data_IF_968896232844
#
_entry.id   IF_968896232844
#
_cell.length_a   1.000
_cell.length_b   1.000
_cell.length_c   1.000
_cell.angle_alpha   90.00
_cell.angle_beta   90.00
_cell.angle_gamma   90.00
#
_symmetry.space_group_name_H-M   'P 1'
#
loop_
_entity.id
_entity.type
_entity.pdbx_description
1 polymer ?
#
# COMPACT_ATOMS: atom_id res chain seq x y z
N UNK A 1 -2.51 61.76 -13.40
CA UNK A 1 -1.73 60.96 -12.65
C UNK A 1 -2.43 59.62 -12.75
N UNK A 2 -2.39 58.72 -13.29
CA UNK A 2 -3.41 57.38 -13.25
C UNK A 2 -2.47 56.55 -12.49
N UNK A 3 -3.32 56.30 -10.89
CA UNK A 3 -3.00 55.73 -9.46
C UNK A 3 -3.13 53.93 -10.70
N UNK A 4 -1.90 53.48 -10.91
CA UNK A 4 -2.04 52.06 -11.36
C UNK A 4 -2.65 51.27 -9.48
N UNK A 5 -3.56 51.06 -9.53
CA UNK A 5 -3.66 49.70 -8.97
C UNK A 5 -3.32 48.69 -9.03
N UNK A 6 -2.30 48.22 -8.02
CA UNK A 6 -1.89 46.88 -8.93
C UNK A 6 -2.67 46.12 -7.51
N UNK A 7 -3.68 45.51 -7.99
CA UNK A 7 -4.80 44.43 -7.35
C UNK A 7 -3.88 43.38 -7.38
N UNK A 8 -3.20 42.71 -5.93
CA UNK A 8 -2.58 41.52 -5.45
C UNK A 8 -4.00 40.51 -5.25
N UNK A 9 -3.32 40.47 -6.74
CA UNK A 9 -4.03 38.86 -7.04
C UNK A 9 -3.59 37.81 -6.13
N UNK A 10 -3.67 37.70 -4.65
CA UNK A 10 -3.83 36.37 -3.79
C UNK A 10 -4.22 35.53 -3.82
N UNK A 11 -3.92 34.12 -4.27
CA UNK A 11 -4.85 33.56 -4.65
C UNK A 11 -5.22 33.35 -3.45
N UNK A 12 -6.89 32.79 -3.06
CA UNK A 12 -7.26 32.26 -2.21
C UNK A 12 -6.63 30.93 -1.84
N UNK A 13 -6.95 30.74 -0.55
CA UNK A 13 -6.05 29.21 0.39
C UNK A 13 -6.46 28.46 -0.08
N UNK A 14 -7.79 27.99 -0.60
CA UNK A 14 -8.48 26.99 -1.22
C UNK A 14 -7.69 26.66 -3.04
N UNK A 15 -7.58 27.89 -4.20
CA UNK A 15 -6.77 27.85 -5.15
C UNK A 15 -5.68 27.86 -4.89
N UNK A 16 -5.37 27.92 -3.54
CA UNK A 16 -3.44 27.64 -3.57
C UNK A 16 -2.85 26.26 -3.03
N UNK A 17 -4.26 25.91 -2.44
CA UNK A 17 -4.60 24.43 -1.93
C UNK A 17 -4.67 23.05 -3.57
N UNK A 18 -5.66 24.00 -4.27
CA UNK A 18 -5.65 23.40 -5.66
C UNK A 18 -4.58 23.19 -6.03
N UNK A 19 -3.81 24.25 -6.42
CA UNK A 19 -2.61 24.44 -7.20
C UNK A 19 -1.32 23.12 -6.89
N UNK A 20 -1.64 23.02 -5.24
CA UNK A 20 -0.35 22.50 -4.46
C UNK A 20 -0.64 20.90 -4.54
N UNK A 21 -2.15 20.30 -4.86
CA UNK A 21 -2.67 19.02 -5.36
C UNK A 21 -2.59 18.55 -6.51
N UNK A 22 -2.71 19.45 -7.69
CA UNK A 22 -2.43 19.27 -8.74
C UNK A 22 -0.77 19.53 -9.48
N UNK A 23 0.28 20.22 -8.79
CA UNK A 23 1.14 20.13 -8.62
C UNK A 23 2.07 18.80 -7.75
N UNK A 24 1.65 18.16 -6.71
CA UNK A 24 1.74 16.95 -6.46
C UNK A 24 1.17 15.78 -7.05
N UNK A 25 0.07 16.50 -7.92
CA UNK A 25 -0.52 14.95 -8.55
C UNK A 25 0.52 14.78 -10.14
N UNK A 26 0.55 15.54 -10.23
CA UNK A 26 1.87 15.38 -12.16
C UNK A 26 3.11 14.72 -11.05
N UNK A 27 3.83 15.53 -10.16
CA UNK A 27 5.13 14.93 -10.01
C UNK A 27 4.80 13.18 -9.46
N UNK A 28 3.31 12.75 -8.90
CA UNK A 28 3.30 11.61 -8.84
C UNK A 28 3.32 10.97 -9.62
N UNK A 29 2.45 11.55 -10.61
CA UNK A 29 1.97 10.94 -11.84
C UNK A 29 3.45 10.25 -12.26
N UNK A 30 4.18 11.34 -12.70
CA UNK A 30 5.69 10.64 -13.14
C UNK A 30 6.33 10.00 -12.33
N UNK A 31 6.12 9.92 -11.05
CA UNK A 31 7.00 9.11 -10.31
C UNK A 31 6.13 7.95 -9.97
N UNK A 32 5.16 7.81 -9.87
CA UNK A 32 3.83 6.91 -9.32
C UNK A 32 4.29 5.14 -9.56
N UNK A 33 4.69 4.78 -11.47
CA UNK A 33 4.57 3.11 -11.43
C UNK A 33 5.91 2.52 -10.86
N UNK A 34 6.95 3.21 -11.43
CA UNK A 34 7.87 2.60 -10.76
C UNK A 34 8.07 2.37 -9.20
N UNK A 35 8.06 3.44 -8.52
CA UNK A 35 8.32 4.02 -7.32
C UNK A 35 7.08 2.38 -6.47
N UNK A 36 5.92 2.91 -6.80
CA UNK A 36 5.40 1.67 -6.27
C UNK A 36 4.71 0.55 -6.46
N UNK A 37 5.93 0.08 -7.72
CA UNK A 37 6.31 -1.50 -8.23
C UNK A 37 7.57 -2.20 -7.21
N UNK A 38 8.28 -0.91 -7.06
CA UNK A 38 9.55 -1.20 -6.27
C UNK A 38 9.29 -1.48 -4.52
N UNK A 39 7.95 -0.48 -4.19
CA UNK A 39 7.84 -0.38 -2.79
C UNK A 39 7.15 -1.58 -2.52
N UNK A 40 6.06 -2.39 -3.73
CA UNK A 40 5.06 -3.13 -3.23
C UNK A 40 6.36 -4.83 -3.42
N UNK A 41 7.16 -4.18 -4.32
CA UNK A 41 8.14 -5.68 -4.66
C UNK A 41 9.00 -5.57 -3.44
N UNK A 42 9.58 -5.00 -2.51
CA UNK A 42 10.01 -4.91 -1.28
C UNK A 42 9.34 -5.54 -0.18
N UNK A 43 8.03 -4.73 -0.52
CA UNK A 43 7.11 -5.11 1.12
C UNK A 43 6.63 -6.81 0.37
N UNK A 44 6.36 -6.81 -0.21
CA UNK A 44 6.65 -8.45 -0.85
C UNK A 44 7.34 -9.29 -0.50
N UNK A 45 8.61 -9.37 -0.85
CA UNK A 45 9.80 -9.48 -0.28
C UNK A 45 9.87 -9.86 1.22
N UNK A 46 9.66 -8.90 2.24
CA UNK A 46 9.42 -7.99 3.26
C UNK A 46 8.29 -9.27 4.03
N UNK A 47 6.93 -9.25 3.42
CA UNK A 47 5.45 -10.16 3.45
C UNK A 47 6.11 -12.00 3.65
N UNK A 48 7.29 -12.15 2.22
CA UNK A 48 7.66 -13.28 1.78
C UNK A 48 8.68 -14.00 3.01
N UNK A 49 9.39 -13.59 3.13
CA UNK A 49 10.27 -13.27 4.53
C UNK A 49 9.44 -13.43 5.43
N UNK A 50 8.87 -12.91 6.13
CA UNK A 50 8.13 -12.94 7.49
C UNK A 50 7.33 -14.24 6.98
N UNK A 51 6.24 -14.05 5.93
CA UNK A 51 5.26 -15.99 6.04
C UNK A 51 6.23 -17.13 6.11
N UNK A 52 7.52 -17.10 5.51
CA UNK A 52 8.51 -17.77 5.17
C UNK A 52 8.88 -18.37 6.57
N UNK A 53 9.26 -17.42 7.62
CA UNK A 53 9.36 -17.31 9.07
C UNK A 53 8.01 -18.52 9.61
N UNK A 54 7.03 -17.70 9.45
CA UNK A 54 5.68 -18.58 10.16
C UNK A 54 5.38 -20.01 9.78
N UNK A 55 5.59 -20.20 7.95
CA UNK A 55 5.97 -21.02 7.59
C UNK A 55 6.66 -22.47 8.32
N UNK A 56 7.87 -21.45 8.48
CA UNK A 56 9.12 -22.95 8.97
C UNK A 56 8.54 -22.84 11.01
N UNK A 57 8.05 -22.32 11.19
CA UNK A 57 7.56 -22.19 12.89
C UNK A 57 7.73 -21.52 13.55
N UNK A 58 8.55 -20.28 13.36
CA UNK A 58 9.14 -19.39 14.11
C UNK A 58 7.32 -18.41 14.56
N UNK A 59 7.41 -18.73 16.15
CA UNK A 59 6.42 -18.18 16.12
C UNK A 59 4.78 -18.84 16.65
N UNK A 60 5.12 -20.38 16.66
CA UNK A 60 3.89 -21.28 16.76
C UNK A 60 4.59 -21.10 18.31
N UNK A 61 2.84 -21.32 19.25
CA UNK A 61 3.37 -21.66 20.23
C UNK A 61 3.56 -23.31 21.15
N UNK A 62 5.03 -22.98 21.39
CA UNK A 62 5.69 -24.42 22.05
C UNK A 62 4.92 -24.76 22.80
N UNK A 63 4.62 -24.30 23.75
CA UNK A 63 4.35 -24.55 25.19
C UNK A 63 3.23 -25.26 24.96
N UNK A 64 2.11 -25.72 23.97
CA UNK A 64 1.25 -26.76 23.98
C UNK A 64 1.03 -27.62 22.73
N UNK A 65 0.83 -28.51 22.29
CA UNK A 65 0.48 -29.29 21.14
C UNK A 65 -0.75 -29.07 20.19
N UNK A 66 -1.66 -28.69 21.18
CA UNK A 66 -3.14 -28.42 20.88
C UNK A 66 -3.36 -26.98 20.42
N UNK A 67 -2.54 -25.73 21.06
CA UNK A 67 -2.69 -24.62 20.35
C UNK A 67 -1.94 -24.13 19.12
N UNK A 68 -1.07 -25.04 18.57
CA UNK A 68 0.18 -25.14 18.24
C UNK A 68 -0.55 -25.66 16.63
N UNK A 69 -1.52 -26.61 16.95
CA UNK A 69 -2.27 -27.29 15.68
C UNK A 69 -3.29 -26.35 15.24
N UNK A 70 -4.03 -25.40 16.55
CA UNK A 70 -5.04 -24.30 15.93
C UNK A 70 -4.38 -23.77 15.15
N UNK A 71 -3.26 -23.37 16.04
CA UNK A 71 -2.24 -21.90 15.17
C UNK A 71 -1.95 -22.58 13.53
N UNK A 72 -1.72 -23.53 13.32
CA UNK A 72 -1.36 -24.18 11.66
C UNK A 72 -3.02 -24.19 11.15
N UNK A 73 -4.14 -24.15 11.92
CA UNK A 73 -5.31 -24.49 10.86
C UNK A 73 -5.90 -22.95 10.76
N UNK A 74 -5.49 -22.18 11.48
CA UNK A 74 -6.07 -20.99 11.21
C UNK A 74 -5.15 -19.94 10.27
N UNK A 75 -3.74 -20.17 10.71
CA UNK A 75 -2.87 -19.51 9.51
C UNK A 75 -2.60 -19.99 7.97
N UNK A 76 -3.68 -21.95 7.71
CA UNK A 76 -3.53 -22.47 6.63
C UNK A 76 -5.11 -22.03 6.00
N UNK A 77 -5.90 -21.60 6.48
CA UNK A 77 -7.27 -20.84 6.58
C UNK A 77 -7.24 -19.60 5.86
N UNK A 78 -6.33 -18.31 6.82
CA UNK A 78 -6.36 -17.44 6.40
C UNK A 78 -5.14 -17.10 5.23
N UNK A 79 -4.64 -17.99 5.36
CA UNK A 79 -3.61 -17.85 3.89
C UNK A 79 -4.08 -18.29 2.50
N UNK A 80 -4.89 -19.59 2.45
CA UNK A 80 -5.67 -19.63 1.43
C UNK A 80 -6.93 -18.64 1.27
N UNK A 81 -7.51 -17.80 1.95
CA UNK A 81 -8.59 -17.28 1.84
C UNK A 81 -7.77 -15.39 1.26
N UNK A 82 -6.63 -15.26 1.57
CA UNK A 82 -5.71 -14.26 1.14
C UNK A 82 -5.42 -14.53 -0.56
N UNK A 83 -5.02 -15.70 -0.73
CA UNK A 83 -4.50 -16.03 -1.67
C UNK A 83 -5.76 -15.94 -3.08
N UNK A 84 -6.87 -16.08 -2.64
CA UNK A 84 -7.97 -16.17 -2.78
C UNK A 84 -8.62 -14.79 -3.28
N UNK A 85 -8.29 -13.74 -2.68
CA UNK A 85 -8.46 -12.71 -2.99
C UNK A 85 -7.56 -11.95 -3.80
N UNK A 86 -6.07 -12.25 -3.40
CA UNK A 86 -4.74 -12.07 -4.78
C UNK A 86 -5.32 -12.34 -6.25
N UNK A 87 -6.02 -13.32 -6.14
CA UNK A 87 -6.33 -14.41 -7.90
C UNK A 87 -7.30 -13.21 -7.91
N UNK A 88 -8.46 -12.92 -7.19
CA UNK A 88 -9.84 -12.67 -8.05
C UNK A 88 -9.25 -10.85 -7.90
N UNK A 89 -8.41 -10.28 -7.49
CA UNK A 89 -7.60 -8.69 -8.12
C UNK A 89 -7.08 -9.39 -9.26
N UNK A 90 -6.28 -9.89 -9.62
CA UNK A 90 -4.92 -10.07 -10.62
C UNK A 90 -6.41 -10.38 -11.84
N UNK A 91 -6.97 -11.39 -11.85
CA UNK A 91 -7.90 -11.75 -12.86
C UNK A 91 -8.97 -10.55 -13.08
N UNK A 92 -9.50 -10.13 -12.35
CA UNK A 92 -9.91 -8.55 -12.26
C UNK A 92 -9.25 -7.40 -13.05
N UNK A 93 -7.56 -7.33 -13.12
CA UNK A 93 -7.37 -6.89 -14.06
C UNK A 93 -6.89 -7.12 -15.11
N UNK A 94 -7.23 -8.59 -15.73
CA UNK A 94 -6.91 -9.04 -16.80
C UNK A 94 -8.38 -9.40 -17.56
N UNK A 95 -9.35 -8.49 -17.21
CA UNK A 95 -10.72 -8.39 -18.05
C UNK A 95 -10.98 -7.19 -18.23
#
# INVERSE_FOLDING_TARGET
MDEFSVEKDTPSRDEARHELDDAVADLVLRFKPATLANNALDDAKLAASDAAGFLSGAGLPETSPRRRRNAIAILAGSGGALALVAIKLLGRKRR
#
